data_IF_406994431962
#
_entry.id   IF_406994431962
#
_cell.length_a   1.000
_cell.length_b   1.000
_cell.length_c   1.000
_cell.angle_alpha   90.00
_cell.angle_beta   90.00
_cell.angle_gamma   90.00
#
_symmetry.space_group_name_H-M   'P 1'
#
loop_
_entity.id
_entity.type
_entity.pdbx_description
1 polymer ?
#
# COMPACT_ATOMS: atom_id res chain seq x y z
N UNK A 1 26.20 -1.13 8.23
CA UNK A 1 25.06 -0.40 8.56
C UNK A 1 25.30 1.08 7.74
N UNK A 2 23.99 1.22 6.85
CA UNK A 2 24.48 2.49 5.63
C UNK A 2 23.45 3.39 7.03
N UNK A 3 24.42 4.84 6.64
CA UNK A 3 24.23 5.91 7.56
C UNK A 3 23.15 5.94 7.52
N UNK A 4 22.62 6.17 6.34
CA UNK A 4 21.17 6.89 5.83
C UNK A 4 20.11 6.71 6.45
N UNK A 5 20.08 6.08 7.55
CA UNK A 5 18.89 5.57 8.71
C UNK A 5 19.24 5.75 9.95
N UNK A 6 20.16 6.16 10.36
CA UNK A 6 20.75 6.24 11.77
C UNK A 6 19.20 7.29 12.10
N UNK A 7 18.46 7.37 12.87
CA UNK A 7 17.66 8.18 13.35
C UNK A 7 18.57 8.78 14.77
N UNK A 8 19.40 9.71 14.67
CA UNK A 8 20.51 10.24 15.86
C UNK A 8 19.78 11.69 15.68
N UNK A 9 19.68 12.32 16.82
CA UNK A 9 19.78 13.59 17.34
C UNK A 9 20.71 14.57 17.16
N UNK A 10 21.44 14.70 15.88
CA UNK A 10 22.09 15.48 15.43
C UNK A 10 21.65 16.52 14.11
N UNK A 11 22.17 17.78 14.04
CA UNK A 11 21.37 18.78 13.33
C UNK A 11 21.73 18.63 12.00
N UNK A 12 21.95 17.76 11.30
CA UNK A 12 22.02 17.40 9.85
C UNK A 12 21.02 16.78 9.59
N UNK A 13 19.85 16.58 9.41
CA UNK A 13 19.25 15.58 8.84
C UNK A 13 19.32 14.27 8.26
N UNK A 14 19.31 12.78 7.62
CA UNK A 14 19.25 12.16 6.88
C UNK A 14 19.76 12.77 5.50
N UNK A 15 20.91 12.23 5.01
CA UNK A 15 21.22 12.78 3.81
C UNK A 15 21.01 12.07 2.72
N UNK A 16 19.87 12.36 1.29
CA UNK A 16 20.02 11.58 0.24
C UNK A 16 21.13 11.19 0.41
N UNK A 17 21.40 10.32 -0.14
CA UNK A 17 22.81 9.64 -0.90
C UNK A 17 21.96 10.59 -2.55
N UNK A 18 23.70 10.58 -3.26
CA UNK A 18 23.82 10.75 -4.55
C UNK A 18 23.24 10.01 -5.48
N UNK A 19 22.29 10.06 -6.59
CA UNK A 19 21.80 9.46 -7.15
C UNK A 19 22.91 8.78 -8.28
N UNK A 20 22.73 7.26 -8.49
CA UNK A 20 23.58 6.65 -9.51
C UNK A 20 23.28 6.65 -10.56
N UNK A 21 22.15 6.85 -11.51
CA UNK A 21 21.42 7.04 -12.82
C UNK A 21 21.70 5.85 -13.61
N UNK A 22 22.08 5.14 -13.02
CA UNK A 22 22.12 2.99 -13.54
C UNK A 22 21.66 2.12 -13.72
N UNK A 23 21.84 1.29 -14.21
CA UNK A 23 21.40 -0.37 -13.78
C UNK A 23 22.28 -0.83 -12.67
N UNK A 24 21.82 -1.95 -11.71
CA UNK A 24 21.91 -2.54 -11.08
C UNK A 24 22.52 -3.40 -12.04
N UNK A 25 24.01 -3.74 -11.65
CA UNK A 25 24.60 -5.00 -12.58
C UNK A 25 23.94 -6.51 -11.88
N UNK A 26 24.22 -7.16 -12.78
CA UNK A 26 23.13 -8.25 -12.34
C UNK A 26 23.43 -9.39 -11.35
N UNK A 27 25.05 -9.58 -11.70
CA UNK A 27 26.11 -10.30 -10.63
C UNK A 27 26.12 -9.43 -9.16
N UNK A 28 25.57 -8.79 -8.93
CA UNK A 28 25.36 -7.96 -7.71
C UNK A 28 23.87 -8.38 -7.12
N UNK A 29 23.31 -7.98 -7.90
CA UNK A 29 21.69 -8.09 -7.48
C UNK A 29 20.81 -9.38 -7.33
N UNK A 30 21.32 -10.75 -8.16
CA UNK A 30 21.32 -11.96 -8.26
C UNK A 30 22.26 -12.93 -8.01
N UNK A 31 22.15 -14.07 -7.05
CA UNK A 31 23.31 -14.46 -6.69
C UNK A 31 23.23 -16.16 -7.85
N UNK A 32 24.53 -16.49 -7.88
CA UNK A 32 24.39 -17.63 -8.62
C UNK A 32 23.35 -19.10 -8.67
N UNK A 33 22.08 -18.42 -7.77
CA UNK A 33 21.05 -19.76 -7.62
C UNK A 33 19.94 -18.41 -8.12
N UNK A 34 19.91 -17.76 -8.60
CA UNK A 34 18.72 -17.15 -9.10
C UNK A 34 18.05 -16.64 -7.44
N UNK A 35 18.51 -16.19 -6.64
CA UNK A 35 18.07 -15.39 -5.71
C UNK A 35 18.69 -14.19 -5.39
N UNK A 36 17.79 -12.85 -5.33
CA UNK A 36 17.48 -11.85 -5.01
C UNK A 36 18.34 -11.44 -3.86
N UNK A 37 19.23 -10.41 -4.25
CA UNK A 37 19.59 -9.53 -3.03
C UNK A 37 19.11 -8.33 -2.64
N UNK A 38 18.33 -8.38 -1.38
CA UNK A 38 17.67 -7.61 -1.10
C UNK A 38 17.74 -6.18 -0.30
N UNK A 39 18.91 -6.59 0.35
CA UNK A 39 20.08 -5.73 0.90
C UNK A 39 20.75 -4.96 -0.75
N UNK A 40 21.03 -4.99 -1.22
CA UNK A 40 21.71 -4.92 -2.40
C UNK A 40 21.13 -4.21 -3.30
N UNK A 41 19.28 -5.10 -3.49
CA UNK A 41 18.42 -4.00 -4.34
C UNK A 41 17.69 -2.47 -3.18
N UNK A 42 17.52 -2.84 -2.20
CA UNK A 42 17.29 -1.58 -1.62
C UNK A 42 18.29 -0.73 -1.53
N UNK A 43 19.70 -0.44 -1.50
CA UNK A 43 20.78 0.58 -1.31
C UNK A 43 20.55 1.10 -2.94
N UNK A 44 20.51 -0.11 -3.89
CA UNK A 44 20.47 0.76 -4.99
C UNK A 44 19.42 1.46 -5.39
N UNK A 45 18.16 1.15 -5.34
CA UNK A 45 16.92 2.04 -5.00
C UNK A 45 16.81 3.44 -4.32
N UNK A 46 17.54 3.24 -2.77
CA UNK A 46 17.92 4.77 -2.22
C UNK A 46 18.40 5.35 -3.02
N UNK A 47 19.32 5.24 -3.83
CA UNK A 47 20.55 6.18 -4.96
C UNK A 47 19.74 6.35 -6.07
N UNK A 48 18.52 5.97 -6.55
CA UNK A 48 17.91 5.95 -7.77
C UNK A 48 18.05 4.95 -9.12
N UNK A 49 18.96 4.27 -8.53
CA UNK A 49 18.94 3.53 -9.53
C UNK A 49 18.08 2.33 -10.27
N UNK A 50 18.18 1.72 -10.99
CA UNK A 50 17.26 1.08 -12.08
C UNK A 50 17.48 -0.70 -11.50
N UNK A 51 16.59 -1.46 -11.99
CA UNK A 51 16.79 -2.47 -12.54
C UNK A 51 16.94 -2.49 -14.27
N UNK A 52 17.94 -3.63 -15.01
CA UNK A 52 17.58 -3.71 -15.93
C UNK A 52 15.82 -4.30 -16.53
N UNK A 53 15.45 -4.26 -17.49
CA UNK A 53 13.97 -4.29 -18.05
C UNK A 53 13.66 -5.61 -17.52
N UNK A 54 14.92 -6.57 -18.59
CA UNK A 54 14.60 -7.90 -17.86
C UNK A 54 14.75 -8.64 -16.68
N UNK A 55 15.59 -7.94 -15.42
CA UNK A 55 15.53 -8.37 -14.22
C UNK A 55 14.46 -8.29 -13.44
N UNK A 56 13.68 -6.91 -13.89
CA UNK A 56 12.23 -6.47 -13.62
C UNK A 56 11.48 -7.32 -13.47
N UNK A 57 11.14 -7.70 -15.16
CA UNK A 57 10.52 -8.55 -15.31
C UNK A 57 10.36 -9.99 -14.52
N UNK A 58 11.63 -10.97 -14.82
CA UNK A 58 11.80 -11.67 -14.30
C UNK A 58 11.28 -11.73 -12.57
N UNK A 59 11.47 -10.76 -11.68
CA UNK A 59 11.14 -10.59 -10.40
C UNK A 59 9.75 -10.87 -10.47
N UNK A 60 9.02 -10.13 -11.37
CA UNK A 60 7.84 -10.10 -11.37
C UNK A 60 7.01 -11.20 -12.09
N UNK A 61 7.22 -11.67 -12.79
CA UNK A 61 6.57 -13.06 -13.42
C UNK A 61 6.90 -14.33 -12.32
N UNK A 62 7.90 -14.12 -11.73
CA UNK A 62 8.18 -15.24 -10.83
C UNK A 62 7.47 -15.16 -9.16
N UNK A 63 7.05 -13.88 -9.01
CA UNK A 63 6.28 -13.43 -7.92
C UNK A 63 5.14 -13.36 -8.18
N UNK A 64 4.34 -13.05 -9.55
CA UNK A 64 3.12 -13.89 -9.84
C UNK A 64 2.92 -14.91 -9.80
N UNK A 65 3.95 -15.89 -9.93
CA UNK A 65 3.57 -17.31 -9.74
C UNK A 65 4.01 -17.82 -8.45
N UNK A 66 4.27 -17.16 -7.75
CA UNK A 66 3.75 -17.26 -5.95
C UNK A 66 2.94 -17.08 -5.79
N UNK A 67 2.63 -16.14 -5.71
CA UNK A 67 1.26 -15.05 -5.90
C UNK A 67 -0.12 -16.41 -6.09
N UNK A 68 -0.16 -16.49 -7.31
CA UNK A 68 -1.27 -17.43 -7.94
C UNK A 68 -1.67 -18.55 -7.25
N UNK A 69 -0.47 -18.79 -6.50
CA UNK A 69 -0.41 -20.26 -5.76
C UNK A 69 -1.46 -19.97 -4.43
N UNK A 70 -1.11 -18.86 -3.85
CA UNK A 70 -1.61 -18.33 -2.65
C UNK A 70 -3.24 -18.36 -2.49
N UNK A 71 -4.05 -18.46 -0.98
CA UNK A 71 -5.48 -18.63 -1.56
C UNK A 71 -5.65 -17.11 -1.48
N UNK A 72 -7.22 -17.13 -0.99
CA UNK A 72 -7.95 -15.86 -1.41
C UNK A 72 -7.73 -15.04 0.04
N UNK A 73 -7.69 -15.77 1.36
CA UNK A 73 -7.29 -15.76 2.24
C UNK A 73 -6.05 -16.34 2.95
N UNK A 74 -4.75 -15.42 3.60
CA UNK A 74 -4.33 -16.52 3.87
C UNK A 74 -4.16 -16.65 5.42
N UNK A 75 -3.40 -17.61 5.96
CA UNK A 75 -3.52 -17.93 7.40
C UNK A 75 -1.89 -18.20 7.73
N UNK A 76 -1.94 -17.01 8.50
CA UNK A 76 -0.65 -16.66 9.13
C UNK A 76 -0.80 -16.89 10.40
N UNK A 77 0.24 -17.88 11.38
CA UNK A 77 0.47 -18.56 12.66
C UNK A 77 1.85 -18.04 12.69
N UNK A 78 2.05 -16.88 13.62
CA UNK A 78 3.45 -16.54 13.63
C UNK A 78 3.52 -15.98 15.22
N UNK A 79 4.17 -16.11 15.79
CA UNK A 79 4.23 -14.99 17.36
C UNK A 79 4.27 -13.98 17.01
N UNK A 80 5.43 -13.09 16.26
CA UNK A 80 4.89 -11.63 16.12
C UNK A 80 4.58 -11.70 14.64
N UNK A 81 3.54 -11.11 14.20
CA UNK A 81 3.89 -10.59 12.59
C UNK A 81 3.59 -8.92 12.76
N UNK A 82 4.44 -8.22 11.47
CA UNK A 82 4.32 -6.48 11.74
C UNK A 82 3.47 -6.49 10.94
N UNK A 83 1.99 -5.97 10.90
CA UNK A 83 1.34 -5.25 9.83
C UNK A 83 1.41 -3.59 9.23
N UNK A 84 1.71 -4.04 7.88
CA UNK A 84 1.74 -2.75 7.18
C UNK A 84 0.57 -2.19 6.46
N UNK A 85 0.21 -1.27 6.69
CA UNK A 85 -0.87 -0.45 6.28
C UNK A 85 -0.29 0.64 4.55
N UNK A 86 -1.12 1.30 4.08
CA UNK A 86 -0.95 1.55 2.56
C UNK A 86 0.75 2.84 2.65
N UNK A 87 1.29 2.27 2.09
CA UNK A 87 2.45 2.51 1.45
C UNK A 87 2.89 3.67 0.45
N UNK A 88 1.73 4.10 -0.64
CA UNK A 88 1.42 5.30 -1.25
C UNK A 88 2.25 5.35 -2.29
N UNK A 89 3.75 4.65 -2.52
CA UNK A 89 4.69 4.91 -3.54
C UNK A 89 5.82 5.32 -2.33
N UNK A 90 5.72 5.63 -1.37
CA UNK A 90 6.72 6.59 -0.68
C UNK A 90 8.15 5.47 0.05
N UNK A 91 8.72 5.11 -0.85
CA UNK A 91 9.95 4.48 -1.08
C UNK A 91 10.81 4.62 0.12
N UNK A 92 10.56 5.48 0.09
CA UNK A 92 12.15 6.51 1.19
C UNK A 92 11.74 5.79 2.80
N UNK A 93 9.55 5.52 2.92
CA UNK A 93 9.35 5.27 4.05
C UNK A 93 9.32 4.10 4.48
N UNK A 94 8.53 3.31 3.33
CA UNK A 94 9.37 1.69 2.95
C UNK A 94 10.74 1.60 3.67
N UNK A 95 11.68 1.89 2.78
CA UNK A 95 12.60 1.16 3.74
C UNK A 95 13.79 1.63 4.80
N UNK A 96 12.55 2.31 5.51
CA UNK A 96 12.74 3.28 7.41
C UNK A 96 11.68 1.79 7.56
N UNK A 97 10.21 1.44 7.20
CA UNK A 97 9.91 0.45 7.87
C UNK A 97 10.98 -0.86 8.22
N UNK A 98 11.42 -1.38 6.53
CA UNK A 98 12.07 -2.61 6.42
C UNK A 98 12.78 -2.58 7.68
N UNK A 99 13.87 -1.23 8.21
CA UNK A 99 14.81 -1.10 9.00
C UNK A 99 14.26 -1.43 10.30
N UNK A 100 13.58 -0.67 10.84
CA UNK A 100 12.33 -0.68 11.92
C UNK A 100 12.35 -2.22 12.08
N UNK A 101 11.68 -2.83 11.30
CA UNK A 101 11.26 -4.00 11.39
C UNK A 101 12.43 -5.21 11.22
N UNK A 102 13.60 -4.92 10.63
CA UNK A 102 14.79 -6.09 10.17
C UNK A 102 13.96 -6.71 9.16
N UNK A 103 13.31 -6.37 8.00
CA UNK A 103 12.31 -7.18 7.51
C UNK A 103 13.23 -8.24 6.78
N UNK A 104 14.60 -8.26 6.41
CA UNK A 104 15.66 -9.05 5.63
C UNK A 104 16.05 -10.32 6.40
N UNK A 105 15.64 -10.21 8.03
CA UNK A 105 16.12 -11.41 8.92
C UNK A 105 14.99 -12.25 8.88
N UNK A 106 14.73 -13.21 8.63
CA UNK A 106 13.79 -14.42 8.69
C UNK A 106 13.28 -14.31 9.85
N UNK A 107 13.44 -13.36 11.00
CA UNK A 107 12.79 -13.31 12.28
C UNK A 107 11.66 -12.68 12.61
N UNK A 108 10.92 -12.27 11.59
CA UNK A 108 9.49 -11.76 11.25
C UNK A 108 8.62 -12.04 10.11
N UNK A 109 7.67 -11.80 10.91
CA UNK A 109 6.30 -12.04 9.77
C UNK A 109 5.97 -10.96 9.38
N UNK A 110 5.79 -10.26 7.96
CA UNK A 110 5.17 -9.27 7.56
C UNK A 110 3.97 -9.36 6.75
N UNK A 111 3.03 -8.49 7.10
CA UNK A 111 1.86 -8.28 6.26
C UNK A 111 1.26 -7.21 5.89
N UNK A 112 2.12 -6.94 4.40
CA UNK A 112 1.27 -5.38 4.02
C UNK A 112 -0.42 -5.63 3.31
N UNK A 113 -1.10 -4.38 3.70
CA UNK A 113 -2.40 -4.80 3.85
C UNK A 113 -3.04 -4.31 2.37
N UNK A 114 -1.98 -3.31 1.32
CA UNK A 114 -2.10 -3.20 0.12
C UNK A 114 -1.71 -1.69 -0.35
N UNK A 115 -2.16 -1.22 -1.24
CA UNK A 115 -2.18 0.60 -1.50
C UNK A 115 -0.49 0.73 -1.24
N UNK A 116 0.50 -0.27 -2.54
CA UNK A 116 1.78 -0.21 -2.65
C UNK A 116 2.67 1.02 -3.40
N UNK A 117 1.40 1.44 -4.55
CA UNK A 117 1.56 2.35 -5.43
C UNK A 117 0.85 3.45 -5.40
N UNK A 118 1.00 4.42 -6.73
CA UNK A 118 0.05 5.78 -6.15
C UNK A 118 0.47 7.18 -5.17
N UNK A 119 0.16 8.06 -5.66
CA UNK A 119 0.26 9.09 -4.79
C UNK A 119 1.83 9.95 -4.60
N UNK A 120 2.47 8.86 -4.84
CA UNK A 120 4.51 9.97 -4.74
C UNK A 120 5.19 8.83 -6.31
N UNK A 121 6.26 9.16 -5.90
CA UNK A 121 6.90 9.25 -7.11
C UNK A 121 7.61 7.79 -7.15
N UNK A 122 8.08 6.91 -6.27
CA UNK A 122 9.05 5.51 -6.15
C UNK A 122 7.58 4.18 -6.37
N UNK A 123 6.71 4.71 -7.10
CA UNK A 123 6.05 3.28 -6.73
C UNK A 123 6.30 1.76 -7.34
N UNK A 124 7.05 2.38 -8.17
CA UNK A 124 7.92 1.14 -9.12
C UNK A 124 9.00 0.53 -7.80
N UNK A 125 9.71 1.43 -7.54
CA UNK A 125 10.94 1.07 -6.31
C UNK A 125 9.89 0.09 -5.40
N UNK A 126 8.73 0.54 -5.23
CA UNK A 126 8.19 0.15 -3.78
C UNK A 126 7.39 -1.59 -4.22
N UNK A 127 6.70 -1.89 -5.19
CA UNK A 127 6.22 -2.61 -6.04
C UNK A 127 7.29 -3.79 -6.06
N UNK A 128 8.56 -3.35 -6.83
CA UNK A 128 9.60 -4.32 -6.89
C UNK A 128 10.34 -5.02 -6.14
N UNK A 129 10.48 -4.30 -5.13
CA UNK A 129 11.00 -4.39 -3.66
C UNK A 129 10.56 -5.38 -2.98
N UNK A 130 8.92 -5.03 -2.67
CA UNK A 130 7.94 -6.14 -2.66
C UNK A 130 8.30 -7.42 -2.76
N UNK A 131 7.90 -7.35 -4.66
CA UNK A 131 7.81 -8.78 -5.01
C UNK A 131 9.18 -9.49 -5.23
N UNK A 132 10.00 -9.06 -5.31
CA UNK A 132 11.88 -9.77 -4.64
C UNK A 132 11.37 -9.83 -3.08
N UNK A 133 11.38 -9.17 -2.25
CA UNK A 133 11.01 -9.91 -0.86
C UNK A 133 10.32 -11.10 -0.83
N UNK A 134 8.98 -11.03 -1.37
CA UNK A 134 7.64 -11.65 -1.21
C UNK A 134 8.66 -13.55 -2.29
N UNK A 135 9.33 -13.13 -3.04
CA UNK A 135 10.33 -14.32 -3.90
C UNK A 135 11.20 -14.51 -2.78
N UNK A 136 11.93 -14.22 -2.09
CA UNK A 136 13.16 -14.65 -0.80
C UNK A 136 12.89 -14.97 -0.35
N UNK A 137 11.73 -14.52 1.03
CA UNK A 137 10.74 -14.87 1.97
C UNK A 137 8.99 -15.22 2.07
N UNK A 138 9.11 -16.13 0.94
CA UNK A 138 7.39 -16.30 0.72
C UNK A 138 6.74 -16.79 1.89
N UNK A 139 7.33 -17.22 2.78
CA UNK A 139 6.70 -18.15 4.54
C UNK A 139 6.69 -17.02 5.31
N UNK A 140 7.29 -15.56 4.89
CA UNK A 140 7.80 -14.71 5.55
C UNK A 140 7.18 -12.98 5.51
N UNK A 141 7.17 -13.02 3.85
CA UNK A 141 6.30 -11.59 3.54
C UNK A 141 4.97 -11.89 2.75
N UNK A 142 3.97 -11.52 3.54
CA UNK A 142 2.40 -11.60 2.98
C UNK A 142 1.68 -10.12 2.08
N UNK A 143 1.49 -10.06 1.02
CA UNK A 143 0.94 -8.59 0.43
C UNK A 143 -0.65 -9.18 0.35
N UNK A 144 -1.34 -8.21 0.67
CA UNK A 144 -2.63 -8.07 -0.02
C UNK A 144 -2.85 -7.24 -1.07
N UNK A 145 -3.92 -7.65 -1.17
CA UNK A 145 -4.12 -6.52 -2.39
C UNK A 145 -5.17 -4.94 -2.12
N UNK A 146 -4.55 -4.10 -2.36
CA UNK A 146 -5.51 -2.76 -2.40
C UNK A 146 -6.42 -2.18 -3.58
N UNK A 147 -6.88 -1.02 -3.52
CA UNK A 147 -8.21 -0.44 -4.25
C UNK A 147 -7.09 0.13 -5.47
N UNK A 148 -5.90 0.22 -4.78
CA UNK A 148 -4.88 0.93 -6.13
C UNK A 148 -4.31 -0.24 -6.85
N UNK A 149 -4.37 -1.28 -6.25
CA UNK A 149 -4.00 -2.14 -6.98
C UNK A 149 -4.47 -2.68 -8.03
N UNK A 150 -4.70 -1.76 -9.29
CA UNK A 150 -5.44 -2.34 -10.53
C UNK A 150 -5.44 -1.33 -11.29
N UNK A 151 -5.56 -1.59 -12.80
CA UNK A 151 -5.77 -0.86 -13.96
C UNK A 151 -6.39 0.78 -14.05
N UNK A 152 -7.50 0.45 -13.81
CA UNK A 152 -8.59 1.69 -12.97
C UNK A 152 -7.66 2.75 -12.66
N UNK A 153 -7.20 2.24 -11.12
CA UNK A 153 -7.11 3.55 -10.26
C UNK A 153 -5.22 4.11 -10.78
N UNK A 154 -4.42 2.73 -11.26
CA UNK A 154 -3.05 3.16 -11.47
C UNK A 154 -3.20 4.50 -13.03
N UNK A 155 -4.30 4.26 -13.83
CA UNK A 155 -3.73 5.05 -14.86
C UNK A 155 -4.38 6.67 -14.50
N UNK A 156 -5.81 6.80 -13.48
CA UNK A 156 -5.93 7.86 -12.69
C UNK A 156 -4.86 8.59 -11.96
N UNK A 157 -3.85 8.24 -10.79
CA UNK A 157 -3.41 8.26 -10.17
C UNK A 157 -1.62 8.54 -10.66
N UNK A 158 -1.22 8.06 -12.59
CA UNK A 158 -0.22 8.40 -13.09
C UNK A 158 0.83 7.13 -12.46
N UNK A 159 0.79 6.13 -12.19
CA UNK A 159 1.47 4.57 -11.63
C UNK A 159 1.68 4.32 -13.33
N UNK A 160 1.22 4.31 -13.92
CA UNK A 160 0.97 3.69 -15.35
C UNK A 160 2.21 4.61 -15.93
N UNK A 161 2.08 5.84 -16.25
CA UNK A 161 2.96 7.35 -16.71
C UNK A 161 4.23 7.05 -16.29
N UNK A 162 4.49 6.72 -14.45
CA UNK A 162 5.78 6.12 -13.76
C UNK A 162 6.31 5.13 -14.61
N UNK A 163 5.90 3.82 -14.98
CA UNK A 163 6.44 2.61 -15.23
C UNK A 163 6.99 2.97 -16.85
N UNK A 164 5.90 3.70 -17.65
CA UNK A 164 6.60 4.19 -18.98
C UNK A 164 7.90 4.71 -18.90
N UNK A 165 7.73 5.71 -18.31
CA UNK A 165 8.82 6.42 -17.88
C UNK A 165 10.05 5.95 -17.67
N UNK A 166 10.12 5.12 -16.26
CA UNK A 166 10.95 4.70 -16.03
C UNK A 166 11.39 2.93 -16.24
N UNK A 167 10.33 2.56 -17.05
CA UNK A 167 10.52 1.11 -17.73
C UNK A 167 10.37 1.42 -19.20
N UNK A 168 9.18 0.42 -19.43
CA UNK A 168 8.01 1.13 -20.51
C UNK A 168 6.79 0.05 -20.06
N UNK A 169 5.89 -0.21 -21.14
CA UNK A 169 4.63 -0.62 -21.04
C UNK A 169 4.52 -2.12 -20.39
N UNK A 170 5.24 -3.33 -20.97
CA UNK A 170 5.71 -4.57 -20.90
C UNK A 170 5.76 -4.93 -19.05
N UNK A 171 6.66 -3.71 -18.20
CA UNK A 171 7.11 -4.05 -16.96
C UNK A 171 5.33 -3.17 -16.67
N UNK A 172 4.80 -2.56 -17.04
CA UNK A 172 3.46 -2.12 -16.28
C UNK A 172 2.74 -3.48 -16.53
N UNK A 173 2.04 -3.88 -17.86
CA UNK A 173 1.23 -4.94 -17.64
C UNK A 173 1.82 -6.17 -16.97
N UNK A 174 2.97 -6.53 -16.90
CA UNK A 174 3.40 -7.58 -16.09
C UNK A 174 2.99 -7.06 -14.56
N UNK A 175 3.36 -5.90 -13.90
CA UNK A 175 2.96 -5.44 -12.49
C UNK A 175 0.86 -5.26 -12.35
N UNK A 176 0.91 -5.14 -13.60
CA UNK A 176 -1.21 -5.73 -13.19
C UNK A 176 -1.51 -6.93 -12.81
N UNK A 177 -0.65 -7.47 -13.67
CA UNK A 177 -0.91 -9.34 -13.69
C UNK A 177 -0.63 -9.53 -12.67
N UNK A 178 0.61 -9.27 -11.74
CA UNK A 178 0.66 -9.58 -10.36
C UNK A 178 -0.04 -9.30 -9.15
N UNK A 179 -0.90 -7.86 -9.75
CA UNK A 179 -2.17 -6.95 -9.06
C UNK A 179 -3.28 -8.20 -8.60
N UNK A 180 -3.35 -9.10 -9.66
CA UNK A 180 -4.58 -9.46 -10.32
C UNK A 180 -4.23 -11.19 -9.27
N UNK A 181 -3.04 -11.77 -9.34
CA UNK A 181 -2.79 -12.31 -8.24
C UNK A 181 -2.46 -12.23 -6.94
N UNK A 182 -2.76 -10.92 -6.35
CA UNK A 182 -2.87 -10.39 -4.62
C UNK A 182 -3.97 -11.13 -3.72
N UNK A 183 -3.83 -11.74 -2.85
CA UNK A 183 -4.82 -12.27 -1.82
C UNK A 183 -5.66 -11.19 -1.18
N UNK A 184 -6.92 -11.45 -0.81
CA UNK A 184 -7.86 -10.13 -0.79
C UNK A 184 -7.92 -9.96 0.52
N UNK A 185 -7.67 -11.15 1.63
CA UNK A 185 -7.45 -10.49 3.19
C UNK A 185 -6.67 -12.17 3.74
N UNK A 186 -5.90 -11.68 4.74
CA UNK A 186 -5.32 -13.10 6.14
C UNK A 186 -6.05 -12.72 7.01
N UNK A 187 -5.83 -13.90 8.03
CA UNK A 187 -6.10 -14.67 9.53
C UNK A 187 -5.18 -14.44 10.08
N UNK A 188 -4.42 -13.71 11.10
CA UNK A 188 -3.73 -13.48 11.63
C UNK A 188 -4.05 -14.57 13.37
N UNK A 189 -3.00 -15.33 13.06
CA UNK A 189 -3.69 -16.53 15.00
C UNK A 189 -4.38 -16.78 15.21
N UNK A 190 -5.18 -17.03 13.78
CA UNK A 190 -7.41 -17.33 14.34
C UNK A 190 -7.55 -15.86 14.90
N UNK A 191 -7.09 -15.01 14.84
CA UNK A 191 -7.55 -13.82 16.28
C UNK A 191 -8.03 -12.11 15.23
N UNK A 192 -6.57 -12.51 14.36
CA UNK A 192 -7.09 -10.97 13.57
C UNK A 192 -7.43 -11.04 11.87
N UNK A 193 -8.66 -10.55 11.51
CA UNK A 193 -9.05 -10.71 10.53
C UNK A 193 -8.47 -9.26 9.94
N UNK A 194 -7.68 -9.03 8.76
CA UNK A 194 -6.90 -8.26 7.97
C UNK A 194 -7.39 -8.17 6.63
N UNK A 195 -7.18 -7.05 6.36
CA UNK A 195 -8.12 -6.84 5.31
C UNK A 195 -7.62 -5.27 4.19
N UNK A 196 -7.97 -4.83 3.48
CA UNK A 196 -7.27 -3.39 2.90
C UNK A 196 -8.34 -2.53 3.27
N UNK A 197 -9.68 -2.46 2.38
CA UNK A 197 -10.62 -1.59 2.97
C UNK A 197 -11.51 -1.80 3.88
N UNK A 198 -12.61 -3.35 4.42
CA UNK A 198 -13.38 -3.52 4.97
C UNK A 198 -14.27 -4.75 4.95
N UNK A 199 -15.81 -4.35 5.46
CA UNK A 199 -16.38 -5.76 5.35
C UNK A 199 -17.46 -5.46 4.31
N UNK A 200 -17.95 -6.38 3.84
CA UNK A 200 -19.15 -6.29 3.16
C UNK A 200 -20.58 -7.15 3.35
N UNK A 201 -22.08 -6.41 3.01
CA UNK A 201 -22.81 -7.17 3.34
C UNK A 201 -22.68 -8.35 2.75
N UNK A 202 -22.25 -8.69 1.45
CA UNK A 202 -22.73 -10.09 0.91
C UNK A 202 -21.57 -10.98 2.03
N UNK A 203 -20.52 -10.59 2.70
CA UNK A 203 -19.63 -11.51 3.24
C UNK A 203 -19.77 -11.57 4.87
N UNK A 204 -20.55 -12.69 5.55
CA UNK A 204 -20.60 -13.32 6.47
C UNK A 204 -19.59 -13.83 6.81
N UNK A 205 -18.95 -14.31 6.18
CA UNK A 205 -17.99 -15.71 6.92
C UNK A 205 -17.03 -15.36 6.11
N UNK A 206 -15.57 -15.61 6.57
CA UNK A 206 -14.34 -15.58 6.04
C UNK A 206 -14.41 -17.18 4.76
N UNK A 207 -14.87 -18.02 5.28
CA UNK A 207 -15.20 -19.00 4.06
C UNK A 207 -15.86 -18.38 2.69
N UNK A 208 -16.69 -17.42 2.95
CA UNK A 208 -17.03 -16.54 1.94
C UNK A 208 -16.20 -15.95 0.84
N UNK A 209 -15.14 -15.62 1.28
CA UNK A 209 -14.18 -14.27 0.61
C UNK A 209 -13.57 -15.47 -0.05
N UNK A 210 -13.32 -16.90 0.13
CA UNK A 210 -12.90 -18.27 -0.57
C UNK A 210 -13.16 -18.33 -1.86
N UNK A 211 -14.24 -17.97 -2.48
CA UNK A 211 -15.04 -18.39 -3.09
C UNK A 211 -15.01 -16.84 -4.13
N UNK A 212 -14.20 -16.20 -3.73
CA UNK A 212 -14.32 -14.77 -4.71
C UNK A 212 -12.78 -15.08 -6.00
N UNK A 213 -13.23 -14.96 -7.24
CA UNK A 213 -12.62 -14.90 -8.48
C UNK A 213 -11.54 -13.46 -8.52
N UNK A 214 -10.53 -13.43 -7.90
CA UNK A 214 -9.61 -12.28 -7.32
C UNK A 214 -8.85 -12.42 -9.10
N UNK A 215 -8.57 -13.27 -9.64
CA UNK A 215 -7.86 -13.01 -10.70
C UNK A 215 -8.20 -12.25 -12.11
N UNK A 216 -9.00 -11.11 -11.53
CA UNK A 216 -9.18 -9.51 -12.34
C UNK A 216 -9.43 -8.85 -12.18
N UNK A 217 -9.77 -7.64 -12.75
CA UNK A 217 -10.02 -6.42 -12.31
C UNK A 217 -11.01 -6.26 -11.35
N UNK A 218 -10.70 -5.36 -10.08
CA UNK A 218 -12.07 -5.34 -8.97
C UNK A 218 -13.12 -4.64 -10.08
N UNK A 219 -14.16 -5.33 -9.69
CA UNK A 219 -15.41 -5.04 -10.10
C UNK A 219 -16.05 -3.62 -9.50
N UNK A 220 -16.77 -2.75 -10.03
CA UNK A 220 -17.59 -1.57 -9.41
C UNK A 220 -18.28 -2.17 -8.10
N UNK A 221 -18.85 -3.21 -7.90
CA UNK A 221 -19.83 -3.66 -7.24
C UNK A 221 -19.26 -4.84 -6.25
N UNK A 222 -19.84 -5.64 -5.08
CA UNK A 222 -19.71 -6.47 -4.84
C UNK A 222 -18.69 -6.94 -3.81
N UNK A 223 -18.34 -8.38 -3.26
CA UNK A 223 -17.80 -8.67 -2.32
C UNK A 223 -16.24 -8.19 -2.33
N UNK A 224 -15.56 -8.40 -3.90
CA UNK A 224 -14.25 -8.03 -4.10
C UNK A 224 -14.35 -6.26 -3.73
N UNK A 225 -15.36 -5.52 -4.26
CA UNK A 225 -15.54 -4.20 -4.14
C UNK A 225 -14.95 -4.14 -3.15
N UNK A 226 -15.80 -4.81 -2.12
CA UNK A 226 -15.87 -4.40 -0.75
C UNK A 226 -14.76 -4.16 0.07
N UNK A 227 -14.69 -5.48 -0.12
CA UNK A 227 -13.11 -5.43 0.92
C UNK A 227 -11.77 -4.81 0.44
N UNK A 228 -12.03 -4.15 -0.88
CA UNK A 228 -11.41 -3.00 -0.94
C UNK A 228 -11.39 -1.68 -0.59
N UNK A 229 -12.69 -1.42 -0.95
CA UNK A 229 -13.15 0.10 -0.66
C UNK A 229 -14.22 0.59 0.41
N UNK A 230 -14.56 -0.54 1.18
CA UNK A 230 -15.38 0.06 2.20
C UNK A 230 -14.69 0.62 3.70
N UNK A 231 -15.02 1.62 3.92
CA UNK A 231 -14.87 2.31 5.23
C UNK A 231 -15.86 2.33 6.40
N UNK A 232 -15.55 2.29 7.54
CA UNK A 232 -16.23 2.66 8.70
C UNK A 232 -16.21 3.97 9.09
N UNK A 233 -17.82 3.82 9.67
CA UNK A 233 -18.57 5.10 9.82
C UNK A 233 -18.66 4.91 11.32
N UNK A 234 -18.60 5.72 12.40
CA UNK A 234 -18.72 5.75 13.64
C UNK A 234 -18.79 7.30 14.08
N UNK A 235 -20.31 7.23 14.21
CA UNK A 235 -20.90 8.25 14.99
C UNK A 235 -20.45 8.11 16.48
N UNK A 236 -19.55 9.26 17.05
CA UNK A 236 -19.00 8.97 18.27
C UNK A 236 -19.76 8.99 19.15
N UNK A 237 -20.76 9.92 18.96
CA UNK A 237 -21.93 10.68 20.38
C UNK A 237 -23.13 9.88 19.97
N UNK A 238 -23.60 9.79 18.48
CA UNK A 238 -24.95 9.16 18.77
C UNK A 238 -25.07 8.86 17.70
N UNK A 239 -25.37 7.07 17.62
CA UNK A 239 -25.63 6.25 16.67
C UNK A 239 -27.10 6.41 15.98
N UNK A 240 -27.91 6.71 16.64
CA UNK A 240 -29.32 6.86 16.05
C UNK A 240 -29.69 8.14 15.93
N UNK A 241 -28.69 9.47 15.57
CA UNK A 241 -28.92 10.02 14.79
C UNK A 241 -28.53 9.97 13.09
N UNK A 242 -27.23 9.09 12.68
CA UNK A 242 -26.97 9.16 11.08
C UNK A 242 -27.99 8.44 10.52
N UNK A 243 -28.66 7.34 11.40
CA UNK A 243 -30.09 6.55 11.15
C UNK A 243 -31.25 7.13 10.87
N UNK A 244 -31.63 8.69 11.17
CA UNK A 244 -32.83 8.87 11.24
C UNK A 244 -33.24 10.09 9.48
N UNK A 245 -32.18 9.99 8.42
CA UNK A 245 -32.66 10.62 7.72
C UNK A 245 -32.98 9.77 6.24
N UNK A 246 -33.28 8.63 6.09
CA UNK A 246 -33.60 8.06 4.73
C UNK A 246 -33.93 6.25 5.31
N UNK A 247 -35.64 6.33 4.98
CA UNK A 247 -36.01 4.88 5.41
C UNK A 247 -35.77 3.78 4.30
N UNK A 248 -35.16 4.16 3.60
CA UNK A 248 -35.43 3.26 2.16
C UNK A 248 -34.31 2.93 1.81
N UNK A 249 -33.01 3.12 2.06
CA UNK A 249 -31.25 2.88 1.75
C UNK A 249 -30.70 2.15 2.74
N UNK A 250 -31.46 1.17 3.94
CA UNK A 250 -30.83 0.10 4.60
C UNK A 250 -30.52 -0.95 4.35
N UNK A 251 -29.50 -1.47 4.38
CA UNK A 251 -29.09 -3.09 4.37
C UNK A 251 -29.24 -3.80 5.42
N UNK A 252 -30.06 -3.81 5.98
CA UNK A 252 -30.60 -4.19 7.26
C UNK A 252 -30.75 -6.23 7.17
N UNK A 253 -29.55 -7.10 7.33
CA UNK A 253 -30.48 -8.04 7.45
C UNK A 253 -31.03 -8.72 8.64
N UNK A 254 -32.67 -9.27 8.72
CA UNK A 254 -32.87 -9.64 9.61
C UNK A 254 -33.71 -8.61 10.16
N UNK A 255 -35.39 -9.22 10.75
CA UNK A 255 -36.70 -8.40 10.65
C UNK A 255 -36.30 -7.83 11.93
N UNK A 256 -36.75 -6.48 12.31
CA UNK A 256 -36.77 -5.98 13.74
C UNK A 256 -36.29 -4.33 13.32
N UNK A 257 -37.20 -3.39 14.56
CA UNK A 257 -37.26 -2.54 14.78
C UNK A 257 -36.53 -1.86 16.07
N UNK A 258 -35.23 -1.58 16.03
CA UNK A 258 -33.68 -1.47 16.76
C UNK A 258 -32.82 -0.39 16.33
N UNK A 259 -33.03 0.41 15.99
CA UNK A 259 -31.95 1.11 14.80
C UNK A 259 -30.59 1.57 15.43
N UNK A 260 -30.43 0.58 16.68
CA UNK A 260 -28.93 1.44 17.19
C UNK A 260 -27.66 0.20 17.60
N UNK A 261 -28.82 -1.02 17.51
CA UNK A 261 -27.82 -2.21 18.19
C UNK A 261 -27.59 -3.03 16.33
N UNK A 262 -28.46 -3.17 15.52
CA UNK A 262 -28.21 -3.99 14.33
C UNK A 262 -26.43 -3.85 13.36
N UNK A 263 -26.45 -4.62 12.85
CA UNK A 263 -25.40 -4.80 11.30
C UNK A 263 -26.01 -3.85 10.05
N UNK A 264 -25.27 -2.19 9.85
CA UNK A 264 -25.96 -1.47 8.82
C UNK A 264 -24.90 -1.30 8.05
N UNK A 265 -25.22 -1.25 6.66
CA UNK A 265 -24.41 -1.13 5.57
C UNK A 265 -24.96 0.18 4.94
N UNK A 266 -24.05 1.66 4.67
CA UNK A 266 -25.06 2.55 3.95
C UNK A 266 -24.02 2.62 2.35
N UNK A 267 -24.45 3.65 1.38
CA UNK A 267 -23.78 3.14 0.48
C UNK A 267 -22.74 4.56 0.51
N UNK A 268 -21.67 4.18 -0.08
CA UNK A 268 -20.30 4.99 0.67
C UNK A 268 -20.32 6.13 -0.62
N UNK A 269 -20.94 7.31 -1.00
CA UNK A 269 -21.03 8.50 -1.81
C UNK A 269 -19.61 8.82 -1.77
N UNK A 270 -18.95 8.94 -0.67
CA UNK A 270 -17.27 9.70 -1.08
C UNK A 270 -16.65 8.80 -1.81
N UNK A 271 -16.79 7.65 -1.95
CA UNK A 271 -15.66 6.86 -2.74
C UNK A 271 -16.93 6.35 -3.98
N UNK A 272 -17.55 6.90 -4.40
CA UNK A 272 -18.69 6.32 -5.37
C UNK A 272 -19.06 4.94 -6.00
N UNK A 273 -18.65 3.90 -4.81
CA UNK A 273 -18.68 2.49 -4.57
C UNK A 273 -18.20 2.12 -3.28
N UNK A 274 -18.80 0.82 -3.24
CA UNK A 274 -19.21 0.21 -1.88
C UNK A 274 -19.83 0.80 -0.65
N UNK A 275 -19.51 0.53 0.68
CA UNK A 275 -20.28 0.77 1.85
C UNK A 275 -20.11 1.24 3.05
N UNK A 276 -20.14 2.38 3.43
CA UNK A 276 -19.64 2.47 5.19
C UNK A 276 -20.02 1.59 6.11
N UNK A 277 -19.82 1.12 6.75
CA UNK A 277 -19.83 -0.05 8.08
C UNK A 277 -20.00 0.42 9.41
N UNK A 278 -21.30 -0.31 9.69
CA UNK A 278 -21.16 0.45 11.19
C UNK A 278 -20.07 -0.75 11.91
N UNK A 279 -20.31 -0.08 13.90
CA UNK A 279 -19.84 -1.07 14.96
C UNK A 279 -20.49 -2.28 14.75
N UNK A 280 -21.82 -2.45 14.95
CA UNK A 280 -22.75 -3.90 14.76
C UNK A 280 -21.91 -4.77 13.74
N UNK A 281 -21.84 -4.61 12.42
CA UNK A 281 -21.43 -5.39 11.53
C UNK A 281 -20.16 -5.81 11.67
N UNK A 282 -19.18 -4.25 12.27
CA UNK A 282 -17.90 -5.71 12.73
C UNK A 282 -18.30 -6.53 13.90
N UNK A 283 -18.94 -6.27 15.06
CA UNK A 283 -19.14 -7.24 16.02
C UNK A 283 -19.59 -8.45 15.71
N UNK A 284 -21.17 -8.72 14.70
CA UNK A 284 -21.52 -9.29 14.14
C UNK A 284 -20.84 -10.59 13.72
N UNK A 285 -19.40 -9.69 12.50
CA UNK A 285 -18.97 -10.60 11.53
C UNK A 285 -17.50 -11.34 12.67
N UNK A 286 -17.06 -10.34 13.30
CA UNK A 286 -16.23 -11.18 15.06
C UNK A 286 -16.58 -12.32 15.72
N UNK A 287 -17.99 -12.08 16.16
CA UNK A 287 -18.65 -13.13 16.35
C UNK A 287 -19.11 -14.49 15.72
N UNK A 288 -19.23 -14.35 14.19
CA UNK A 288 -19.45 -15.40 13.31
C UNK A 288 -18.39 -16.04 13.20
N UNK A 289 -17.29 -15.33 13.39
CA UNK A 289 -16.33 -15.69 12.64
C UNK A 289 -15.00 -16.26 13.70
N UNK A 290 -15.68 -16.55 15.54
CA UNK A 290 -14.91 -16.22 16.42
C UNK A 290 -13.20 -15.59 16.27
N UNK A 291 -13.33 -14.42 15.60
CA UNK A 291 -12.27 -13.51 15.90
C UNK A 291 -12.85 -12.62 16.75
N UNK A 292 -11.14 -11.77 17.15
CA UNK A 292 -11.00 -10.92 18.05
C UNK A 292 -11.34 -9.61 17.57
N UNK A 293 -10.86 -9.19 16.28
CA UNK A 293 -10.40 -7.52 15.78
C UNK A 293 -10.48 -7.66 14.48
N UNK A 294 -10.49 -6.42 13.68
CA UNK A 294 -10.65 -6.31 12.42
C UNK A 294 -9.24 -5.70 12.20
N UNK A 295 -8.42 -5.69 11.37
CA UNK A 295 -6.91 -4.72 11.18
C UNK A 295 -7.52 -4.07 9.63
N UNK A 296 -7.62 -2.72 9.32
CA UNK A 296 -7.59 -2.83 7.93
C UNK A 296 -6.55 -1.33 8.24
N UNK A 297 -6.68 -0.81 6.76
CA UNK A 297 -5.80 0.39 6.08
C UNK A 297 -6.81 1.45 5.20
N UNK A 298 -6.43 1.91 3.97
CA UNK A 298 -7.12 2.68 3.52
C UNK A 298 -7.42 3.70 3.63
N UNK A 299 -8.17 4.50 4.92
CA UNK A 299 -7.90 5.79 5.46
C UNK A 299 -6.82 6.38 5.85
N UNK A 300 -6.56 7.55 5.96
CA UNK A 300 -5.35 8.57 6.31
C UNK A 300 -5.65 8.51 7.48
N UNK A 301 -4.80 8.38 8.68
CA UNK A 301 -4.60 8.91 10.07
C UNK A 301 -3.82 9.62 10.81
N UNK A 302 -4.07 10.45 11.11
CA UNK A 302 -3.11 11.89 11.92
C UNK A 302 -1.79 11.34 12.39
N UNK A 303 -2.35 9.99 13.11
CA UNK A 303 -1.20 9.46 14.31
C UNK A 303 -1.07 8.19 13.49
N UNK A 304 -1.13 8.11 12.33
CA UNK A 304 -0.92 6.44 11.09
C UNK A 304 -1.46 5.52 11.82
N UNK A 305 -2.74 5.52 13.33
CA UNK A 305 -3.47 4.53 13.32
C UNK A 305 -4.33 4.93 14.27
N UNK A 306 -5.81 4.21 13.70
CA UNK A 306 -6.69 4.40 14.92
C UNK A 306 -7.65 3.04 15.56
N UNK A 307 -8.02 3.40 16.56
CA UNK A 307 -8.24 1.79 17.65
C UNK A 307 -9.96 2.17 17.51
N UNK A 308 -9.99 1.63 17.78
CA UNK A 308 -12.10 1.60 17.29
C UNK A 308 -12.66 1.00 18.40
N UNK A 309 -13.59 1.27 19.12
CA UNK A 309 -14.34 0.74 19.91
C UNK A 309 -13.64 -1.05 21.07
N UNK A 310 -13.41 -0.53 22.30
CA UNK A 310 -12.67 -1.55 23.29
C UNK A 310 -14.03 -2.69 23.14
N UNK A 311 -13.68 -3.23 23.17
CA UNK A 311 -14.82 -4.78 24.07
C UNK A 311 -14.67 -4.18 25.42
N UNK A 312 -16.10 -4.45 26.30
CA UNK A 312 -16.04 -3.90 27.66
C UNK A 312 -15.15 -5.27 28.55
N UNK A 313 -15.62 -6.35 28.13
CA UNK A 313 -14.97 -7.59 28.72
C UNK A 313 -13.81 -7.68 28.40
N UNK A 314 -13.47 -7.62 27.67
CA UNK A 314 -11.62 -8.14 26.80
C UNK A 314 -10.93 -6.48 27.01
N UNK A 315 -11.17 -5.63 26.82
CA UNK A 315 -10.63 -4.00 27.20
C UNK A 315 -9.47 -3.96 25.47
N UNK A 316 -10.37 -4.85 24.61
CA UNK A 316 -9.72 -5.07 23.44
C UNK A 316 -10.11 -4.22 22.06
N UNK A 317 -9.56 -3.63 21.97
CA UNK A 317 -10.15 -3.09 20.32
C UNK A 317 -11.03 -3.61 19.05
N UNK A 318 -12.02 -3.78 18.70
CA UNK A 318 -12.66 -4.33 17.82
C UNK A 318 -12.50 -4.06 16.16
N UNK A 319 -11.81 -3.02 15.91
CA UNK A 319 -10.87 -2.66 14.74
C UNK A 319 -9.96 -1.70 14.99
N UNK A 320 -8.76 -2.02 14.20
CA UNK A 320 -8.07 -1.27 13.58
C UNK A 320 -8.18 -0.74 12.69
N UNK A 321 -7.63 0.57 12.45
CA UNK A 321 -6.97 1.10 11.22
C UNK A 321 -5.17 1.54 11.20
N UNK A 322 -4.61 1.21 10.53
CA UNK A 322 -3.50 1.52 10.20
C UNK A 322 -2.59 1.90 8.96
N UNK A 323 -2.25 3.31 8.84
CA UNK A 323 -1.51 4.12 8.08
C UNK A 323 -0.26 4.07 7.76
N UNK A 324 0.51 3.82 6.91
CA UNK A 324 2.35 3.19 6.84
C UNK A 324 2.56 4.59 5.86
N UNK A 325 1.91 5.70 5.29
CA UNK A 325 2.96 6.49 4.72
C UNK A 325 2.41 7.70 5.34
N UNK A 326 3.96 8.36 6.08
CA UNK A 326 3.66 9.51 6.72
C UNK A 326 3.58 11.42 5.90
N UNK A 327 3.02 11.78 6.62
CA UNK A 327 3.61 13.44 5.34
C UNK A 327 2.54 12.90 4.33
N UNK A 328 1.41 12.43 4.32
CA UNK A 328 0.96 12.05 2.85
C UNK A 328 0.47 12.83 1.99
N UNK A 329 1.23 12.52 0.52
CA UNK A 329 1.00 13.60 -0.42
C UNK A 329 2.21 14.57 -0.44
N UNK A 330 3.03 15.15 0.73
CA UNK A 330 3.96 15.67 1.02
C UNK A 330 3.14 16.96 1.98
N UNK A 331 2.10 16.97 2.45
CA UNK A 331 0.83 17.70 2.68
C UNK A 331 0.17 17.55 3.94
N UNK A 332 0.15 16.30 4.33
CA UNK A 332 -1.06 15.99 5.23
C UNK A 332 -0.21 15.90 6.23
N UNK A 333 0.91 15.90 7.03
CA UNK A 333 1.90 15.95 8.04
C UNK A 333 1.17 15.11 9.13
N UNK A 334 0.51 14.01 8.82
CA UNK A 334 0.01 12.90 9.58
C UNK A 334 1.44 11.82 9.68
N UNK A 335 1.85 10.99 10.70
CA UNK A 335 2.24 9.97 11.37
C UNK A 335 2.36 8.97 10.45
N UNK A 336 3.33 7.89 10.08
CA UNK A 336 3.04 6.70 9.47
C UNK A 336 3.41 5.58 11.17
N UNK A 337 2.21 4.53 10.76
CA UNK A 337 2.48 3.61 11.75
C UNK A 337 2.35 1.95 11.30
N UNK A 338 3.21 1.52 12.19
CA UNK A 338 3.04 -0.64 11.44
C UNK A 338 2.61 -0.63 12.89
N UNK A 339 1.32 -2.01 12.53
CA UNK A 339 1.41 -2.77 14.05
C UNK A 339 1.56 -4.36 14.31
N UNK A 340 2.56 -3.95 16.01
CA UNK A 340 3.04 -5.49 15.91
C UNK A 340 2.05 -6.50 16.52
N UNK A 341 1.76 -7.33 16.24
CA UNK A 341 0.51 -8.41 16.60
C UNK A 341 1.32 -9.41 17.62
N UNK A 342 1.49 -9.31 18.90
CA UNK A 342 2.06 -10.66 19.58
C UNK A 342 0.94 -11.32 20.28
N UNK A 343 1.19 -12.48 20.38
CA UNK A 343 -0.52 -13.15 20.79
C UNK A 343 -1.84 -12.58 21.25
N UNK A 344 -2.04 -11.79 21.49
CA UNK A 344 -3.17 -10.74 22.53
C UNK A 344 -2.68 -9.32 22.32
N UNK A 345 -1.69 -9.04 22.42
CA UNK A 345 -0.72 -7.73 22.58
C UNK A 345 -0.50 -7.18 21.21
N UNK A 346 -0.96 -5.89 21.17
CA UNK A 346 -0.61 -4.95 20.13
C UNK A 346 0.48 -3.77 20.32
N UNK A 347 1.70 -3.65 19.54
CA UNK A 347 2.60 -3.22 19.76
C UNK A 347 2.55 -2.15 18.79
N UNK A 348 2.09 -0.97 18.90
CA UNK A 348 2.31 0.35 17.84
C UNK A 348 3.86 0.98 17.71
N UNK A 349 4.10 1.28 16.14
CA UNK A 349 5.39 1.90 16.25
C UNK A 349 5.08 2.97 15.00
N UNK A 350 5.09 4.39 15.67
CA UNK A 350 5.12 5.83 14.62
C UNK A 350 6.30 5.50 14.79
N UNK A 351 5.95 6.33 13.07
CA UNK A 351 7.43 7.41 12.32
C UNK A 351 6.79 8.46 10.91
N UNK A 352 7.67 9.31 11.35
CA UNK A 352 7.81 10.10 10.74
C UNK A 352 8.33 10.08 9.27
N UNK A 353 8.12 11.28 8.55
CA UNK A 353 8.24 10.88 7.14
C UNK A 353 9.48 10.92 6.69
N UNK A 354 10.13 10.41 5.60
CA UNK A 354 12.10 10.38 5.48
C UNK A 354 11.90 11.44 4.12
N UNK A 355 13.10 12.06 4.67
CA UNK A 355 13.74 12.74 3.23
C UNK A 355 13.89 11.84 1.88
N UNK A 356 13.20 12.49 0.91
CA UNK A 356 13.25 12.02 -0.27
C UNK A 356 13.81 13.10 -1.26
N UNK A 357 14.10 12.24 -2.68
CA UNK A 357 14.79 13.06 -4.24
C UNK A 357 13.20 13.72 -4.31
N UNK A 358 13.09 15.13 -4.90
CA UNK A 358 12.04 15.98 -5.77
C UNK A 358 12.18 15.61 -7.03
N UNK A 359 11.00 15.15 -7.38
CA UNK A 359 10.17 14.88 -8.53
C UNK A 359 9.34 15.88 -8.71
N UNK A 360 9.70 16.28 -9.99
CA UNK A 360 8.75 17.39 -10.87
C UNK A 360 7.56 16.36 -11.07
N UNK A 361 6.09 16.98 -11.10
CA UNK A 361 5.08 16.77 -11.73
C UNK A 361 5.22 15.92 -12.98
N UNK A 362 4.20 14.39 -13.22
CA UNK A 362 4.26 13.67 -14.13
C UNK A 362 5.68 13.21 -14.61
N UNK A 363 6.73 13.36 -13.80
CA UNK A 363 8.20 13.02 -13.99
C UNK A 363 9.00 14.06 -15.68
N UNK A 364 8.40 15.12 -14.73
CA UNK A 364 9.03 16.04 -16.10
C UNK A 364 10.50 16.12 -16.19
N UNK A 365 11.09 16.13 -16.95
CA UNK A 365 12.63 15.99 -17.27
C UNK A 365 12.69 17.82 -17.72
N UNK A 366 12.80 18.70 -17.06
CA UNK A 366 13.41 19.93 -16.86
C UNK A 366 14.26 20.63 -18.25
N UNK A 367 15.42 19.94 -18.26
CA UNK A 367 16.20 19.53 -19.55
C UNK A 367 15.32 19.23 -20.73
N UNK A 368 15.18 18.72 -20.86
CA UNK A 368 14.09 18.19 -22.22
C UNK A 368 13.18 19.10 -22.08
N UNK A 369 12.18 19.39 -21.46
CA UNK A 369 11.41 20.69 -21.33
C UNK A 369 12.32 21.43 -21.62
N UNK A 370 13.24 22.56 -21.63
CA UNK A 370 13.38 23.63 -21.58
C UNK A 370 14.97 23.86 -23.34
N UNK A 371 15.16 22.59 -23.41
CA UNK A 371 15.67 21.99 -24.47
C UNK A 371 15.52 22.95 -25.90
N UNK A 372 14.47 22.21 -26.30
CA UNK A 372 13.90 22.95 -27.80
C UNK A 372 14.08 24.80 -27.72
N UNK A 373 13.37 25.19 -26.46
CA UNK A 373 13.54 26.65 -26.02
C UNK A 373 15.01 27.46 -26.21
N UNK A 374 16.11 27.02 -25.26
CA UNK A 374 17.69 26.82 -25.55
C UNK A 374 18.27 26.76 -26.83
N UNK A 375 18.10 25.50 -27.56
CA UNK A 375 18.33 25.79 -29.12
C UNK A 375 17.83 26.51 -30.04
N UNK A 376 16.44 27.10 -29.97
CA UNK A 376 16.02 28.19 -30.63
C UNK A 376 16.87 29.68 -30.36
N UNK A 377 16.69 30.08 -29.29
CA UNK A 377 17.56 30.82 -28.28
C UNK A 377 18.79 30.87 -28.74
N UNK A 378 20.01 29.94 -29.33
CA UNK A 378 21.30 30.09 -29.49
C UNK A 378 21.44 29.86 -30.72
N UNK A 379 20.77 29.02 -31.63
CA UNK A 379 20.08 29.64 -33.14
C UNK A 379 20.07 31.59 -33.16
N UNK A 380 19.04 32.24 -32.76
CA UNK A 380 18.92 32.99 -32.96
C UNK A 380 20.20 34.14 -32.71
N UNK A 381 21.00 33.57 -31.58
CA UNK A 381 22.31 34.28 -31.10
C UNK A 381 23.02 34.05 -32.38
N UNK A 382 23.50 33.04 -32.92
CA UNK A 382 24.59 32.63 -33.75
C UNK A 382 23.75 33.88 -35.42
N UNK A 383 22.64 33.42 -35.97
CA UNK A 383 22.11 34.36 -36.82
C UNK A 383 22.62 35.64 -36.31
N UNK A 384 22.28 36.41 -35.42
CA UNK A 384 22.75 37.94 -34.88
C UNK A 384 24.08 38.19 -35.03
N UNK A 385 25.00 36.91 -34.87
CA UNK A 385 26.21 36.73 -34.80
C UNK A 385 26.83 37.19 -36.15
N UNK A 386 26.23 36.33 -37.29
CA UNK A 386 26.65 36.37 -38.32
C UNK A 386 26.20 37.53 -39.61
N UNK A 387 24.75 37.49 -38.79
CA UNK A 387 24.29 38.91 -39.78
C UNK A 387 25.15 40.19 -38.95
N UNK A 388 25.88 40.42 -37.93
CA UNK A 388 26.66 41.60 -37.93
C UNK A 388 28.05 41.60 -38.72
N UNK A 389 28.34 40.32 -38.83
CA UNK A 389 29.89 39.91 -39.44
C UNK A 389 29.81 40.61 -41.21
N UNK A 390 28.47 40.88 -41.34
CA UNK A 390 27.95 40.94 -43.23
C UNK A 390 27.72 42.56 -43.30
N UNK A 391 27.80 43.16 -42.28
CA UNK A 391 27.71 45.08 -42.20
C UNK A 391 28.99 45.53 -42.30
#
# INVERSE_FOLDING_TARGET
MLPILKAGEDEGGPRIPPPLWCEAKREALIDGKGKVNLEVMLVHFLRQGRLSKHDALNIIQNASSVLRTEPNVLRIADPSVVVVGDVRGQFYDLAKIIFIGNMFSRAKTYLFLGNYIDSCFFSTECILLLLAAKLTHPSCVFLLRGNHECRFMSNIFDFRGECLKKYNDDVYEAIMTAFDCLPLAAVVNNQYFCVHGGLSPDVTSVDNIRLIYRFREPPSKGAMCDLLWSDPFWDVENPSSVCEGSRDDYYTPGNGPSYGTAPCFLDNEQRGCSYLFNYHSVKHFLLTNGLLCVVRSHEVQDDGYKLYRFNSVSNFPCMMSVFSAPNYCDNLHNKGAVLILEGKQIGIKQFCCSPHPYVLPKHLNAFEWSFSYLLDSVRDIFASIISCEGA
#
